data_IF_132365150333
#
_entry.id   IF_132365150333
#
_cell.length_a   1.000
_cell.length_b   1.000
_cell.length_c   1.000
_cell.angle_alpha   90.00
_cell.angle_beta   90.00
_cell.angle_gamma   90.00
#
_symmetry.space_group_name_H-M   'P 1'
#
loop_
_entity.id
_entity.type
_entity.pdbx_description
1 polymer ?
#
# COMPACT_ATOMS: atom_id res chain seq x y z
N UNK A 1 -17.53 35.58 -13.05
CA UNK A 1 -16.85 34.01 -12.78
C UNK A 1 -16.29 33.59 -14.47
N UNK A 2 -15.00 33.79 -14.80
CA UNK A 2 -14.74 33.19 -15.82
C UNK A 2 -14.65 31.61 -15.94
N UNK A 3 -14.97 30.76 -16.22
CA UNK A 3 -14.60 29.63 -16.77
C UNK A 3 -13.87 29.42 -17.46
N UNK A 4 -12.29 29.06 -16.62
CA UNK A 4 -11.56 28.81 -16.99
C UNK A 4 -11.77 27.53 -18.32
N UNK A 5 -11.29 27.33 -19.90
CA UNK A 5 -11.46 26.64 -20.82
C UNK A 5 -10.72 25.57 -20.18
N UNK A 6 -11.51 24.20 -20.15
CA UNK A 6 -11.42 22.85 -20.41
C UNK A 6 -10.24 22.22 -20.97
N UNK A 7 -9.10 21.34 -20.92
CA UNK A 7 -7.98 21.00 -21.84
C UNK A 7 -8.39 20.01 -22.84
N UNK A 8 -8.79 20.93 -24.56
CA UNK A 8 -9.14 20.17 -25.33
C UNK A 8 -8.69 19.36 -25.61
N UNK A 9 -7.54 18.93 -25.45
CA UNK A 9 -6.29 17.85 -25.69
C UNK A 9 -6.86 16.38 -24.72
N UNK A 10 -6.79 16.66 -23.08
CA UNK A 10 -7.12 15.95 -22.60
C UNK A 10 -8.24 15.39 -22.67
N UNK A 11 -9.22 16.14 -23.16
CA UNK A 11 -10.97 15.68 -23.26
C UNK A 11 -10.95 14.86 -24.83
N UNK A 12 -9.43 15.33 -25.57
CA UNK A 12 -9.82 14.39 -26.94
C UNK A 12 -8.80 13.23 -26.93
N UNK A 13 -7.18 13.19 -25.75
CA UNK A 13 -7.16 11.55 -25.96
C UNK A 13 -8.00 10.63 -24.90
N UNK A 14 -8.85 11.51 -24.03
CA UNK A 14 -9.81 10.51 -22.94
C UNK A 14 -10.63 9.56 -24.55
N UNK A 15 -11.26 10.80 -25.30
CA UNK A 15 -12.26 10.23 -25.83
C UNK A 15 -12.01 9.49 -27.28
N UNK A 16 -11.01 9.46 -27.42
CA UNK A 16 -10.14 8.60 -28.33
C UNK A 16 -9.92 7.26 -28.21
N UNK A 17 -10.01 6.69 -26.51
CA UNK A 17 -8.91 5.91 -25.89
C UNK A 17 -7.93 6.02 -26.01
N UNK A 18 -7.41 6.97 -25.83
CA UNK A 18 -5.30 6.67 -26.14
C UNK A 18 -5.42 7.04 -24.33
N UNK A 19 -5.86 7.71 -23.50
CA UNK A 19 -5.98 8.07 -22.11
C UNK A 19 -6.74 7.47 -21.09
N UNK A 20 -7.35 6.31 -21.24
CA UNK A 20 -8.32 5.44 -20.54
C UNK A 20 -8.45 5.13 -18.84
N UNK A 21 -9.61 5.17 -18.23
CA UNK A 21 -9.58 5.73 -16.71
C UNK A 21 -9.14 3.34 -16.46
N UNK A 22 -8.10 3.60 -15.52
CA UNK A 22 -8.07 1.97 -15.27
C UNK A 22 -8.53 1.87 -13.52
N UNK A 23 -8.55 1.01 -13.17
CA UNK A 23 -9.71 0.52 -11.74
C UNK A 23 -8.01 0.58 -10.98
N UNK A 24 -7.85 0.57 -9.70
CA UNK A 24 -7.41 0.18 -8.82
C UNK A 24 -7.74 -0.87 -8.26
N UNK A 25 -7.20 -1.80 -8.83
CA UNK A 25 -7.56 -3.38 -8.05
C UNK A 25 -6.41 -3.44 -7.33
N UNK A 26 -6.89 -4.17 -6.10
CA UNK A 26 -6.41 -4.45 -4.82
C UNK A 26 -5.75 -6.15 -5.21
N UNK A 27 -4.52 -6.86 -4.96
CA UNK A 27 -4.13 -7.71 -4.69
C UNK A 27 -5.26 -8.68 -3.96
N UNK A 28 -5.48 -9.80 -4.14
CA UNK A 28 -6.17 -11.59 -3.34
C UNK A 28 -6.09 -10.93 -2.02
N UNK A 29 -7.07 -11.06 -1.45
CA UNK A 29 -6.86 -10.74 0.16
C UNK A 29 -6.78 -12.34 0.57
N UNK A 30 -5.33 -12.22 1.41
CA UNK A 30 -4.14 -13.52 1.91
C UNK A 30 -4.39 -13.15 3.46
N UNK A 31 -3.96 -14.44 4.53
CA UNK A 31 -3.25 -13.98 5.39
C UNK A 31 -1.50 -13.82 5.42
N UNK A 32 -0.95 -13.37 4.20
CA UNK A 32 0.84 -12.57 3.75
C UNK A 32 0.61 -11.73 3.85
N UNK A 33 1.41 -10.97 3.85
CA UNK A 33 1.52 -9.45 4.31
C UNK A 33 1.24 -8.81 2.74
N UNK A 34 1.58 -9.31 1.53
CA UNK A 34 1.04 -9.09 0.26
C UNK A 34 -0.47 -8.31 0.05
N UNK A 35 -1.44 -8.74 1.38
CA UNK A 35 -2.36 -8.28 1.47
C UNK A 35 -2.72 -6.79 2.10
N UNK A 36 -1.74 -6.38 2.78
CA UNK A 36 -1.44 -5.15 3.38
C UNK A 36 -1.01 -4.33 2.76
N UNK A 37 -1.84 -3.03 2.48
CA UNK A 37 -1.20 -1.76 1.51
C UNK A 37 -0.32 -1.20 2.72
N UNK A 38 0.89 -1.10 2.30
CA UNK A 38 2.28 -0.31 2.57
C UNK A 38 1.92 1.08 2.79
N UNK A 39 1.23 1.41 3.33
CA UNK A 39 0.96 2.77 3.76
C UNK A 39 2.00 3.92 3.82
N UNK A 40 2.92 3.13 5.09
CA UNK A 40 4.59 3.34 6.03
C UNK A 40 5.47 3.45 4.67
N UNK A 41 5.51 2.88 4.03
CA UNK A 41 6.50 3.28 2.68
C UNK A 41 5.68 4.03 1.70
N UNK A 42 5.10 4.65 1.66
CA UNK A 42 4.54 5.21 0.77
C UNK A 42 5.64 6.39 0.34
N UNK A 43 6.21 6.19 -0.90
CA UNK A 43 6.72 7.52 -1.21
C UNK A 43 8.71 7.33 -0.53
N UNK A 44 8.99 6.31 0.07
CA UNK A 44 9.76 5.99 1.39
C UNK A 44 10.79 5.97 0.77
N UNK A 45 11.10 5.21 -0.57
CA UNK A 45 12.38 4.70 -1.65
C UNK A 45 11.95 5.27 -2.87
N UNK A 46 13.51 6.03 -3.16
CA UNK A 46 13.31 6.34 -4.27
C UNK A 46 13.21 5.42 -5.62
N UNK A 47 12.75 5.66 -6.31
CA UNK A 47 11.99 4.54 -8.00
C UNK A 47 13.13 5.12 -9.20
N UNK A 48 13.72 6.46 -8.96
CA UNK A 48 14.11 6.96 -9.78
C UNK A 48 15.89 7.43 -9.96
N UNK A 49 16.47 6.57 -10.46
CA UNK A 49 18.48 7.15 -10.24
C UNK A 49 18.86 8.28 -10.42
N UNK A 50 17.92 9.18 -10.50
CA UNK A 50 18.37 10.83 -10.45
C UNK A 50 17.49 11.65 -9.97
N UNK A 51 18.20 12.03 -8.50
CA UNK A 51 17.61 13.24 -7.60
C UNK A 51 16.33 12.86 -7.06
N UNK A 52 15.84 11.75 -6.93
CA UNK A 52 14.51 11.83 -6.03
C UNK A 52 14.66 11.35 -4.64
N UNK A 53 14.46 12.18 -3.50
CA UNK A 53 14.36 12.16 -2.42
C UNK A 53 13.31 11.68 -1.85
N UNK A 54 13.31 10.81 -0.59
CA UNK A 54 12.01 10.23 0.29
C UNK A 54 11.25 11.60 0.29
N UNK A 55 9.94 11.07 -0.16
CA UNK A 55 8.49 11.82 -0.05
C UNK A 55 8.54 12.89 -1.05
N UNK A 56 9.23 12.86 -1.84
CA UNK A 56 9.32 13.86 -2.92
C UNK A 56 8.57 13.40 -4.14
N UNK A 57 7.70 14.42 -4.85
CA UNK A 57 6.78 13.99 -6.01
C UNK A 57 7.91 14.26 -6.73
N UNK A 58 7.78 14.13 -8.18
CA UNK A 58 8.36 14.91 -9.60
C UNK A 58 7.32 15.57 -9.94
N UNK A 59 7.40 17.27 -9.96
CA UNK A 59 7.17 18.08 -10.02
C UNK A 59 7.03 18.97 -11.33
N UNK A 60 6.33 18.94 -11.87
CA UNK A 60 6.43 19.64 -13.48
C UNK A 60 5.65 21.09 -13.34
N UNK A 61 6.70 21.66 -14.02
CA UNK A 61 5.44 23.14 -13.62
C UNK A 61 5.85 24.18 -15.30
N UNK A 62 5.48 24.99 -15.89
CA UNK A 62 5.60 25.60 -17.21
C UNK A 62 7.19 26.53 -16.43
N UNK A 63 8.55 26.14 -17.37
CA UNK A 63 9.53 26.77 -17.54
C UNK A 63 9.11 27.92 -18.27
N UNK A 64 11.20 28.85 -18.38
CA UNK A 64 11.11 29.66 -19.37
C UNK A 64 10.76 29.67 -20.72
N UNK A 65 10.44 28.41 -21.42
CA UNK A 65 9.98 27.90 -22.67
C UNK A 65 8.58 27.56 -23.03
N UNK A 66 7.66 27.79 -21.51
CA UNK A 66 6.80 27.01 -21.22
C UNK A 66 6.16 25.74 -21.82
N UNK A 67 7.48 24.87 -21.59
CA UNK A 67 7.47 23.75 -21.47
C UNK A 67 7.51 22.80 -19.83
N UNK A 68 7.01 21.58 -19.73
CA UNK A 68 7.00 21.69 -18.37
C UNK A 68 8.37 21.32 -17.97
N UNK A 69 9.08 21.64 -16.80
CA UNK A 69 10.59 20.88 -16.31
C UNK A 69 9.99 20.11 -15.35
N UNK A 70 10.98 19.55 -14.76
CA UNK A 70 11.06 18.70 -13.80
C UNK A 70 11.83 18.98 -12.01
N UNK A 71 11.15 19.32 -11.29
CA UNK A 71 11.39 19.46 -9.85
C UNK A 71 11.16 18.32 -8.67
N UNK A 72 12.15 17.88 -7.73
CA UNK A 72 11.55 17.21 -7.15
C UNK A 72 11.05 18.36 -6.16
N UNK A 73 9.60 18.01 -5.77
CA UNK A 73 8.88 18.62 -4.57
C UNK A 73 8.95 18.18 -3.34
N UNK A 74 8.87 18.20 -2.28
CA UNK A 74 9.15 17.79 -1.12
C UNK A 74 7.29 17.47 -0.39
N UNK A 75 6.43 16.97 -0.07
CA UNK A 75 5.32 16.34 0.45
C UNK A 75 5.86 15.96 1.71
N UNK A 76 6.14 16.89 3.05
CA UNK A 76 6.35 16.28 4.19
C UNK A 76 4.88 15.42 5.10
N UNK A 77 3.83 15.73 4.46
CA UNK A 77 2.42 15.38 5.23
C UNK A 77 2.38 13.49 4.44
N UNK A 78 2.93 13.39 3.37
CA UNK A 78 3.26 11.88 3.28
C UNK A 78 4.29 11.22 4.01
N UNK A 79 5.28 11.80 4.39
CA UNK A 79 6.19 11.22 5.76
C UNK A 79 5.70 10.67 7.22
N UNK A 80 4.99 11.81 7.47
CA UNK A 80 3.80 11.87 8.55
C UNK A 80 2.86 10.99 8.73
N UNK A 81 2.22 10.36 7.50
CA UNK A 81 1.11 10.25 7.24
C UNK A 81 1.10 8.63 8.37
N UNK A 82 1.79 7.64 8.06
CA UNK A 82 1.72 6.91 8.81
C UNK A 82 2.51 6.83 10.27
N UNK A 83 2.29 7.32 11.56
CA UNK A 83 3.48 7.01 12.90
C UNK A 83 3.50 5.40 12.96
N UNK A 84 4.87 5.03 13.49
CA UNK A 84 5.42 4.00 14.12
C UNK A 84 5.96 4.08 15.36
N UNK A 85 4.84 3.20 16.37
CA UNK A 85 5.89 2.94 17.70
C UNK A 85 6.40 1.65 17.95
N UNK A 86 7.41 1.58 18.42
CA UNK A 86 8.40 0.46 18.28
C UNK A 86 7.89 0.12 20.07
N UNK A 87 7.40 -1.53 20.45
CA UNK A 87 6.97 -1.98 21.71
C UNK A 87 7.89 -3.28 22.23
N UNK A 88 8.76 -2.62 22.82
CA UNK A 88 10.16 -3.73 22.63
C UNK A 88 8.77 -4.68 24.00
N UNK A 89 9.43 -5.70 24.04
CA UNK A 89 8.87 -6.85 24.83
C UNK A 89 7.38 -7.39 24.56
N UNK A 90 7.01 -6.90 23.71
CA UNK A 90 5.49 -7.04 23.49
C UNK A 90 5.29 -8.60 23.33
N UNK A 91 4.20 -9.45 24.22
CA UNK A 91 4.16 -10.35 24.35
C UNK A 91 2.01 -10.94 23.69
N UNK A 92 1.83 -11.94 22.77
CA UNK A 92 0.79 -12.06 22.23
C UNK A 92 0.57 -13.73 22.56
N UNK A 93 -0.33 -14.37 22.47
CA UNK A 93 -0.61 -15.87 22.44
C UNK A 93 -0.54 -16.08 20.32
N UNK A 94 -0.12 -17.25 20.25
CA UNK A 94 0.19 -17.69 19.13
C UNK A 94 -1.01 -17.61 17.71
N UNK A 95 -2.11 -18.11 18.86
CA UNK A 95 -3.54 -17.27 17.88
C UNK A 95 -4.05 -16.56 17.83
N UNK A 96 -3.55 -15.58 18.40
CA UNK A 96 -3.55 -13.80 18.05
C UNK A 96 -2.91 -13.61 16.79
N UNK A 97 -1.65 -14.11 15.97
CA UNK A 97 -1.34 -13.59 15.02
C UNK A 97 -2.20 -14.62 14.02
N UNK A 98 -2.84 -13.16 12.60
CA UNK A 98 -3.56 -13.89 11.91
C UNK A 98 -2.68 -13.38 10.64
N UNK A 99 -1.37 -13.13 10.24
CA UNK A 99 -0.89 -13.16 9.20
C UNK A 99 0.91 -12.84 9.45
N UNK A 100 1.46 -13.97 8.07
CA UNK A 100 2.94 -14.37 8.22
C UNK A 100 3.32 -13.08 6.91
N UNK A 101 4.66 -12.75 7.08
CA UNK A 101 5.22 -12.11 6.29
C UNK A 101 6.28 -13.13 4.90
N UNK A 102 6.55 -13.62 5.57
CA UNK A 102 7.80 -15.09 4.37
C UNK A 102 7.04 -15.83 4.40
N UNK A 103 7.14 -16.58 3.16
CA UNK A 103 6.99 -18.18 2.91
C UNK A 103 7.28 -18.29 1.51
N UNK A 104 7.73 -20.05 1.92
CA UNK A 104 7.98 -20.30 0.15
C UNK A 104 6.51 -20.72 -0.84
N UNK A 105 5.56 -20.28 0.18
CA UNK A 105 4.44 -20.85 -0.48
C UNK A 105 3.31 -19.25 -0.59
N UNK A 106 4.08 -18.45 -0.50
CA UNK A 106 3.11 -17.04 -0.53
C UNK A 106 2.77 -16.84 -1.82
N UNK A 107 3.22 -17.29 -2.77
CA UNK A 107 2.46 -17.33 -4.27
C UNK A 107 0.96 -17.68 -4.31
N UNK A 108 0.42 -18.73 -3.39
CA UNK A 108 -0.98 -18.88 -3.15
C UNK A 108 -1.46 -18.51 -2.41
N UNK A 109 -2.84 -18.16 -3.07
CA UNK A 109 -3.85 -17.45 -2.58
C UNK A 109 -4.44 -18.16 -1.14
N UNK A 110 -3.86 -18.18 -0.05
CA UNK A 110 -4.39 -19.12 0.75
C UNK A 110 -5.12 -17.58 1.94
N UNK A 111 -6.45 -17.69 2.07
CA UNK A 111 -7.07 -16.41 2.57
C UNK A 111 -6.85 -16.84 3.91
N UNK A 112 -7.15 -17.87 5.30
CA UNK A 112 -6.75 -17.94 6.19
C UNK A 112 -5.72 -18.68 6.86
N UNK A 113 -4.86 -18.50 7.66
CA UNK A 113 -3.95 -18.73 8.46
C UNK A 113 -3.97 -20.23 8.59
N UNK A 114 -5.62 -20.69 9.47
CA UNK A 114 -5.92 -21.86 9.87
C UNK A 114 -6.04 -23.07 8.46
N UNK A 115 -5.96 -22.90 7.03
CA UNK A 115 -6.28 -23.44 6.26
C UNK A 115 -4.80 -23.88 5.40
N UNK A 116 -3.77 -22.62 6.09
CA UNK A 116 -2.38 -22.83 5.24
C UNK A 116 -1.98 -24.55 6.09
N UNK A 117 -1.58 -25.09 7.02
CA UNK A 117 -0.82 -25.78 7.67
C UNK A 117 -1.68 -27.38 6.78
N UNK A 118 -3.16 -27.35 6.68
CA UNK A 118 -3.47 -28.40 6.14
C UNK A 118 -3.92 -28.45 4.42
N UNK A 119 -3.51 -27.59 4.15
CA UNK A 119 -2.93 -27.29 2.51
C UNK A 119 -1.55 -27.20 1.95
N UNK A 120 -0.69 -27.07 3.13
CA UNK A 120 0.74 -27.15 2.56
C UNK A 120 1.41 -27.42 3.42
N UNK A 121 1.23 -28.19 4.77
CA UNK A 121 2.09 -28.76 5.64
C UNK A 121 1.68 -29.85 6.83
N UNK A 122 0.83 -30.47 5.53
CA UNK A 122 -0.11 -31.32 6.67
C UNK A 122 1.03 -32.55 7.48
N UNK A 123 2.22 -32.90 6.62
CA UNK A 123 2.56 -33.82 7.87
C UNK A 123 3.06 -33.04 8.89
N UNK A 124 3.39 -31.40 8.77
CA UNK A 124 3.52 -30.76 10.24
C UNK A 124 2.43 -30.60 10.94
N UNK A 125 1.52 -30.68 10.50
CA UNK A 125 0.27 -30.38 11.39
C UNK A 125 0.15 -31.57 11.82
N UNK A 126 -0.15 -33.08 11.58
CA UNK A 126 -0.59 -33.87 12.22
C UNK A 126 0.84 -34.50 12.27
N UNK A 127 0.19 -35.80 13.83
CA UNK A 127 -0.94 -35.60 14.62
C UNK A 127 -0.85 -34.51 15.04
N UNK A 128 -2.45 -34.04 15.63
CA UNK A 128 -2.41 -33.04 16.51
C UNK A 128 -2.09 -33.36 17.68
N UNK A 129 -1.22 -32.98 18.57
CA UNK A 129 -0.58 -33.35 20.01
C UNK A 129 0.30 -32.46 20.27
N UNK A 130 0.34 -32.31 21.69
CA UNK A 130 1.51 -31.97 22.82
C UNK A 130 2.80 -31.78 22.40
N UNK A 131 3.12 -33.02 22.01
CA UNK A 131 4.53 -33.25 21.29
C UNK A 131 4.82 -33.10 20.26
N UNK A 132 3.96 -33.23 19.00
CA UNK A 132 4.34 -32.48 17.93
C UNK A 132 4.23 -30.71 17.90
N UNK A 133 3.30 -30.29 18.97
CA UNK A 133 3.68 -28.92 18.86
C UNK A 133 4.69 -28.44 19.71
N UNK A 134 5.23 -28.99 20.09
CA UNK A 134 6.61 -28.84 20.51
C UNK A 134 7.67 -29.15 20.24
N UNK A 135 7.19 -30.47 19.08
CA UNK A 135 8.80 -30.54 17.90
C UNK A 135 8.18 -29.08 17.04
N UNK A 136 7.62 -28.85 16.62
CA UNK A 136 7.29 -27.43 15.75
C UNK A 136 8.12 -26.42 16.25
N UNK A 137 7.34 -25.83 18.00
CA UNK A 137 7.99 -24.93 18.38
C UNK A 137 9.62 -24.71 18.35
N UNK A 138 9.97 -26.18 18.28
CA UNK A 138 11.50 -25.84 18.47
C UNK A 138 12.43 -25.72 17.31
N UNK A 139 11.62 -25.82 16.41
CA UNK A 139 12.38 -25.23 14.51
C UNK A 139 13.04 -23.78 14.76
N UNK A 140 14.22 -24.06 14.43
CA UNK A 140 14.92 -22.65 14.76
C UNK A 140 15.03 -21.50 13.78
N UNK A 141 14.30 -21.99 12.84
CA UNK A 141 13.35 -20.72 12.12
C UNK A 141 12.53 -20.30 12.26
N UNK A 142 11.77 -20.16 13.57
CA UNK A 142 10.80 -19.72 14.21
C UNK A 142 11.41 -18.32 15.16
N UNK A 143 12.92 -18.45 15.37
CA UNK A 143 13.69 -17.41 16.12
C UNK A 143 13.09 -16.63 17.17
N UNK A 144 12.41 -17.82 17.87
CA UNK A 144 11.34 -17.24 19.35
C UNK A 144 12.10 -16.21 19.69
N UNK A 145 13.59 -16.02 19.81
CA UNK A 145 14.12 -15.23 20.67
C UNK A 145 14.11 -13.72 20.46
N UNK A 146 14.12 -13.67 19.00
CA UNK A 146 13.87 -12.19 18.48
C UNK A 146 12.83 -12.17 17.38
N UNK A 147 11.73 -12.45 17.76
CA UNK A 147 10.10 -12.45 17.22
C UNK A 147 10.26 -10.89 16.82
N UNK A 148 9.70 -10.41 15.56
CA UNK A 148 9.28 -9.37 14.95
C UNK A 148 7.17 -8.86 14.78
N UNK A 149 6.93 -8.43 15.05
CA UNK A 149 5.61 -8.08 14.74
C UNK A 149 5.06 -6.96 14.33
N UNK A 150 3.77 -6.79 13.61
CA UNK A 150 3.56 -5.36 13.23
C UNK A 150 1.66 -5.78 13.10
N UNK A 151 1.49 -4.62 14.03
CA UNK A 151 -0.03 -4.24 13.88
C UNK A 151 0.10 -3.01 12.87
N UNK A 152 -1.26 -3.18 11.86
CA UNK A 152 -1.83 -2.60 10.43
C UNK A 152 -3.36 -2.49 10.98
N UNK A 153 -3.63 -0.94 11.54
CA UNK A 153 -5.01 -1.00 12.43
C UNK A 153 -5.55 -1.02 10.66
N UNK A 154 -5.58 -0.82 9.72
CA UNK A 154 -6.34 -0.77 8.14
C UNK A 154 -6.11 -1.80 7.81
N UNK A 155 -5.69 -3.34 8.24
CA UNK A 155 -5.46 -4.53 7.34
C UNK A 155 -6.47 -5.24 8.48
N UNK A 156 -7.19 -6.59 7.48
CA UNK A 156 -8.20 -6.78 8.40
C UNK A 156 -8.04 -7.93 9.39
N UNK A 157 -6.98 -8.38 9.08
CA UNK A 157 -5.97 -9.46 10.47
C UNK A 157 -5.05 -8.50 11.45
N UNK A 158 -5.06 -7.35 10.90
CA UNK A 158 -4.16 -6.38 12.17
C UNK A 158 -2.75 -7.34 12.91
N UNK A 159 -2.58 -7.96 13.63
CA UNK A 159 -1.40 -8.59 13.79
C UNK A 159 -0.67 -9.51 12.93
N UNK A 160 0.08 -9.34 12.58
CA UNK A 160 1.21 -10.30 11.65
C UNK A 160 2.48 -10.64 12.12
N UNK A 161 3.21 -11.82 11.85
CA UNK A 161 4.47 -12.17 12.43
C UNK A 161 5.34 -12.25 11.20
N UNK A 162 6.13 -10.87 11.00
CA UNK A 162 7.30 -10.14 10.32
C UNK A 162 8.61 -11.37 10.41
N UNK A 163 8.16 -12.43 9.73
CA UNK A 163 9.48 -13.68 9.79
C UNK A 163 10.17 -13.60 8.64
N UNK A 164 11.43 -13.91 8.30
CA UNK A 164 12.62 -14.22 7.35
C UNK A 164 12.02 -16.08 6.58
N UNK A 165 11.23 -17.16 8.04
CA UNK A 165 11.61 -18.53 7.61
C UNK A 165 10.86 -19.08 8.57
N UNK A 166 10.53 -20.51 8.65
CA UNK A 166 9.72 -20.87 9.84
C UNK A 166 7.91 -20.79 9.54
N UNK A 167 7.74 -20.39 8.18
CA UNK A 167 5.96 -20.29 8.26
C UNK A 167 5.46 -21.29 8.63
N UNK A 168 5.86 -22.98 7.65
CA UNK A 168 5.12 -24.22 7.64
C UNK A 168 5.40 -24.90 9.08
N UNK A 169 5.77 -24.20 9.75
CA UNK A 169 6.39 -25.10 10.86
C UNK A 169 5.21 -24.25 12.29
N UNK A 170 5.36 -23.01 12.27
CA UNK A 170 4.68 -21.61 12.92
C UNK A 170 3.09 -22.15 12.62
N UNK A 171 2.64 -21.69 11.51
CA UNK A 171 1.53 -22.61 10.80
C UNK A 171 0.65 -23.97 11.16
N UNK A 172 1.36 -24.79 11.20
CA UNK A 172 1.35 -26.14 12.27
C UNK A 172 1.21 -25.96 13.75
N UNK A 173 2.16 -25.19 14.14
CA UNK A 173 2.20 -25.24 15.52
C UNK A 173 1.01 -24.73 15.84
N UNK A 174 0.64 -23.26 15.41
CA UNK A 174 -0.61 -22.43 15.18
C UNK A 174 -1.72 -23.22 15.28
N UNK A 175 -2.22 -23.77 14.32
CA UNK A 175 -2.71 -24.69 14.15
C UNK A 175 -3.38 -25.74 15.05
N UNK A 176 -2.15 -26.54 15.37
CA UNK A 176 -2.57 -27.58 16.75
C UNK A 176 -2.74 -27.08 17.73
N UNK A 177 -2.07 -25.56 18.38
CA UNK A 177 -2.09 -24.60 19.81
C UNK A 177 -4.27 -24.33 19.48
N UNK A 178 -4.60 -24.34 18.76
CA UNK A 178 -5.75 -23.56 18.25
C UNK A 178 -6.59 -25.13 18.90
N UNK A 179 -6.26 -25.83 17.99
CA UNK A 179 -7.32 -27.65 18.09
C UNK A 179 -7.23 -28.16 19.90
N UNK A 180 -5.97 -28.01 20.10
CA UNK A 180 -5.60 -28.16 21.59
C UNK A 180 -5.89 -27.34 22.72
N UNK A 181 -6.48 -26.37 22.28
CA UNK A 181 -6.94 -25.16 23.37
C UNK A 181 -5.70 -24.99 24.21
N UNK A 182 -4.35 -24.82 23.56
CA UNK A 182 -2.79 -24.75 24.52
C UNK A 182 -2.50 -23.49 24.02
N UNK A 183 -2.81 -22.40 25.58
CA UNK A 183 -2.15 -21.44 25.02
C UNK A 183 -0.13 -21.24 24.80
N UNK A 184 0.10 -20.60 23.98
CA UNK A 184 1.55 -20.62 23.30
C UNK A 184 2.14 -19.45 23.33
N UNK A 185 2.57 -18.44 24.83
CA UNK A 185 2.81 -17.21 24.61
C UNK A 185 4.09 -17.01 23.30
N UNK A 186 4.20 -15.98 23.14
CA UNK A 186 5.02 -15.29 22.32
C UNK A 186 5.50 -13.93 22.76
N UNK A 187 6.95 -13.56 22.45
CA UNK A 187 7.51 -12.27 23.10
C UNK A 187 8.33 -11.74 22.32
N UNK A 188 8.62 -10.55 21.66
CA UNK A 188 9.16 -10.14 20.90
C UNK A 188 9.22 -8.80 20.75
N UNK A 189 9.32 -8.11 19.36
CA UNK A 189 9.33 -6.19 19.45
C UNK A 189 7.97 -6.07 18.14
N UNK A 190 6.79 -5.60 18.64
CA UNK A 190 6.26 -5.05 17.98
C UNK A 190 6.26 -3.39 17.40
N UNK A 191 6.21 -3.91 15.90
CA UNK A 191 6.00 -2.45 14.87
C UNK A 191 4.33 -2.07 15.33
N UNK A 192 3.87 -1.18 16.14
CA UNK A 192 2.25 -0.35 15.90
C UNK A 192 2.36 0.48 15.23
N UNK A 193 1.65 0.55 14.21
CA UNK A 193 1.19 1.77 13.13
C UNK A 193 -0.02 1.92 13.67
N UNK A 194 -0.02 3.36 13.32
CA UNK A 194 -1.44 4.46 13.02
C UNK A 194 -1.37 5.71 12.10
N UNK A 195 -2.58 5.78 12.13
CA UNK A 195 -2.87 6.73 10.77
C UNK A 195 -3.02 8.28 11.30
N UNK A 196 -2.10 9.27 10.79
CA UNK A 196 -2.04 10.21 11.36
C UNK A 196 -3.39 11.60 10.55
N UNK A 197 -4.54 11.24 10.78
CA UNK A 197 -5.43 12.04 10.24
C UNK A 197 -5.41 13.34 9.81
N UNK A 198 -4.97 14.25 10.41
CA UNK A 198 -4.51 15.08 10.47
C UNK A 198 -3.53 15.87 8.62
N UNK A 199 -2.41 14.90 8.73
CA UNK A 199 -1.87 14.73 7.43
C UNK A 199 -2.54 14.15 6.26
N UNK A 200 -3.35 13.15 6.17
CA UNK A 200 -4.28 12.66 5.48
C UNK A 200 -5.46 14.10 5.12
N UNK A 201 -5.64 14.93 5.77
CA UNK A 201 -6.57 15.79 5.34
C UNK A 201 -5.68 17.22 4.80
N UNK A 202 -4.73 17.21 5.36
CA UNK A 202 -3.87 18.85 4.38
C UNK A 202 -3.19 17.73 3.39
N UNK A 203 -3.33 16.45 2.74
CA UNK A 203 -2.87 16.40 1.60
C UNK A 203 -4.10 16.39 0.34
N UNK A 204 -4.89 16.05 1.04
CA UNK A 204 -6.38 16.16 0.57
C UNK A 204 -7.06 17.39 0.30
N UNK A 205 -6.78 18.42 1.35
CA UNK A 205 -6.80 19.93 1.07
C UNK A 205 -6.19 20.53 0.02
N UNK A 206 -4.53 20.10 -0.11
CA UNK A 206 -4.05 20.84 -1.29
C UNK A 206 -3.61 20.19 -2.56
N UNK A 207 -4.00 18.70 -2.31
CA UNK A 207 -3.97 18.27 -3.77
C UNK A 207 -5.74 17.08 -4.31
N UNK A 208 -6.02 17.28 -5.27
CA UNK A 208 -6.26 16.69 -6.27
C UNK A 208 -5.72 15.39 -6.80
N UNK A 209 -6.26 13.95 -6.18
CA UNK A 209 -5.05 13.09 -6.85
C UNK A 209 -5.71 11.82 -7.75
N UNK A 210 -5.10 11.61 -9.07
CA UNK A 210 -6.18 10.36 -9.29
C UNK A 210 -4.71 9.57 -9.71
N UNK A 211 -5.38 8.31 -10.13
CA UNK A 211 -4.74 7.46 -10.95
C UNK A 211 -4.78 7.53 -12.35
N UNK A 212 -3.49 7.02 -13.06
CA UNK A 212 -3.49 7.02 -14.05
C UNK A 212 -2.35 5.92 -14.70
N UNK A 213 -2.63 5.41 -15.74
CA UNK A 213 -1.95 4.56 -16.45
C UNK A 213 -0.79 4.89 -16.51
N UNK A 214 0.51 4.41 -16.13
CA UNK A 214 1.63 4.46 -16.05
C UNK A 214 2.55 4.53 -17.14
N UNK A 215 2.20 4.11 -18.61
CA UNK A 215 2.71 4.22 -19.58
C UNK A 215 2.30 5.72 -19.95
N UNK A 216 1.39 5.92 -20.32
CA UNK A 216 0.33 7.21 -20.70
C UNK A 216 0.47 8.54 -19.96
N UNK A 217 1.47 8.75 -18.75
CA UNK A 217 1.62 9.69 -17.98
C UNK A 217 2.62 10.65 -18.59
N UNK A 218 3.84 9.83 -18.89
CA UNK A 218 4.93 10.74 -19.91
C UNK A 218 4.09 10.61 -21.66
N UNK A 219 3.36 10.06 -21.84
CA UNK A 219 2.80 9.84 -23.23
C UNK A 219 1.31 11.15 -23.38
N UNK A 220 0.21 10.50 -23.29
CA UNK A 220 -1.04 11.51 -24.01
C UNK A 220 -1.50 12.49 -22.51
N UNK A 221 -1.39 11.79 -21.00
CA UNK A 221 -1.13 12.81 -20.19
C UNK A 221 -0.63 14.35 -20.78
N UNK A 222 1.01 13.93 -20.26
CA UNK A 222 2.06 14.89 -20.37
C UNK A 222 1.63 15.55 -21.43
N UNK A 223 1.81 15.41 -22.70
CA UNK A 223 1.31 15.87 -23.90
C UNK A 223 0.12 16.81 -23.58
N UNK A 224 -0.51 16.83 -23.24
CA UNK A 224 -1.88 17.53 -23.22
C UNK A 224 -2.02 18.69 -21.41
N UNK A 225 -1.40 18.05 -20.51
CA UNK A 225 -0.34 18.84 -19.60
C UNK A 225 0.22 20.13 -20.26
N UNK A 226 0.86 20.01 -20.91
CA UNK A 226 2.54 20.85 -21.35
C UNK A 226 1.61 21.56 -22.83
N UNK A 227 0.63 21.05 -23.42
CA UNK A 227 -0.09 22.10 -24.12
C UNK A 227 -1.20 23.05 -23.49
N UNK A 228 -1.69 22.21 -22.73
CA UNK A 228 -2.57 23.11 -21.48
C UNK A 228 -1.37 24.01 -20.58
N UNK A 229 -0.24 23.95 -20.35
CA UNK A 229 0.62 24.61 -19.88
C UNK A 229 0.24 24.14 -18.18
N UNK A 230 -0.55 23.29 -17.69
CA UNK A 230 -0.91 22.71 -16.97
C UNK A 230 0.21 22.25 -15.28
N UNK A 231 0.78 22.84 -14.51
CA UNK A 231 1.93 21.89 -13.62
C UNK A 231 0.99 20.78 -12.88
N UNK A 232 1.80 19.94 -12.59
CA UNK A 232 1.34 18.45 -11.85
C UNK A 232 2.44 17.93 -11.59
N UNK A 233 2.30 17.39 -10.05
CA UNK A 233 3.39 16.33 -10.01
C UNK A 233 3.10 14.78 -10.17
N UNK A 234 4.05 13.76 -9.76
CA UNK A 234 3.75 12.61 -9.77
C UNK A 234 4.17 11.69 -9.19
N UNK A 235 3.86 10.29 -8.59
CA UNK A 235 4.25 9.66 -7.97
C UNK A 235 3.71 7.80 -7.80
N UNK A 236 4.69 7.10 -7.42
CA UNK A 236 3.84 5.62 -7.53
C UNK A 236 2.80 5.32 -6.24
N UNK A 237 1.93 4.35 -6.26
CA UNK A 237 0.99 4.29 -4.99
C UNK A 237 1.50 3.52 -4.35
N UNK A 238 1.13 3.79 -2.79
CA UNK A 238 1.50 2.57 -1.91
C UNK A 238 1.79 1.09 -2.31
N UNK A 239 3.06 0.44 -2.21
CA UNK A 239 2.82 -0.82 -2.29
C UNK A 239 1.65 -1.74 -1.87
N UNK A 240 1.65 -2.31 -2.46
CA UNK A 240 -0.02 -4.06 -2.02
C UNK A 240 -0.91 -3.04 -3.10
N UNK A 241 -1.17 -1.80 -3.02
CA UNK A 241 -2.25 -1.13 -3.12
C UNK A 241 -2.68 -1.62 -4.53
N UNK A 242 -2.04 -1.90 -5.30
CA UNK A 242 -2.32 -2.23 -7.16
C UNK A 242 -1.84 -3.70 -7.28
N UNK A 243 -2.33 -4.94 -8.02
CA UNK A 243 -1.86 -6.03 -8.36
C UNK A 243 -2.05 -5.65 -9.77
N UNK A 244 -0.92 -4.83 -10.44
CA UNK A 244 -0.14 -4.95 -11.98
C UNK A 244 -0.48 -6.33 -12.69
N UNK A 245 -0.12 -7.42 -11.64
CA UNK A 245 0.30 -8.52 -12.43
C UNK A 245 -0.82 -8.81 -12.95
N UNK A 246 -2.20 -8.67 -12.73
CA UNK A 246 -3.63 -9.22 -12.63
C UNK A 246 -4.17 -8.39 -13.35
N UNK A 247 -4.59 -6.59 -13.24
CA UNK A 247 -4.71 -5.68 -14.10
C UNK A 247 -3.83 -5.90 -15.64
N UNK A 248 -2.87 -6.00 -15.74
CA UNK A 248 -1.87 -5.71 -16.98
C UNK A 248 -1.32 -4.55 -17.26
N UNK A 249 -1.84 -3.44 -16.49
CA UNK A 249 -1.31 -1.92 -16.16
C UNK A 249 -1.05 -1.33 -15.10
N UNK A 250 0.27 -1.03 -15.26
CA UNK A 250 0.29 -0.25 -13.90
C UNK A 250 0.10 0.79 -13.80
N UNK A 251 0.26 1.38 -12.65
CA UNK A 251 -0.80 2.61 -11.98
C UNK A 251 0.41 4.30 -11.48
N UNK A 252 0.10 5.31 -11.69
CA UNK A 252 0.76 6.16 -11.39
C UNK A 252 0.18 7.13 -10.49
N UNK A 253 0.16 7.82 -9.92
CA UNK A 253 -0.53 9.25 -9.24
C UNK A 253 -0.25 10.39 -9.73
N UNK A 254 -0.90 11.11 -10.22
CA UNK A 254 -1.05 12.81 -10.73
C UNK A 254 -1.46 13.12 -9.39
N UNK A 255 -0.53 14.71 -9.20
CA UNK A 255 -0.86 15.25 -8.11
C UNK A 255 -1.16 16.58 -8.85
N UNK A 256 -2.58 17.41 -8.55
CA UNK A 256 -3.08 18.78 -9.19
C UNK A 256 -3.36 19.49 -7.84
N UNK A 257 -2.19 20.57 -7.94
CA UNK A 257 -2.86 21.56 -6.88
C UNK A 257 -4.21 22.13 -6.80
N UNK A 258 -4.84 22.17 -5.63
CA UNK A 258 -5.83 22.64 -5.43
C UNK A 258 -5.61 24.33 -5.23
N UNK A 259 -6.46 24.91 -6.32
CA UNK A 259 -6.59 26.53 -6.27
C UNK A 259 -5.80 26.62 -7.70
N UNK A 260 -4.73 26.24 -8.13
CA UNK A 260 -4.65 26.29 -9.19
C UNK A 260 -5.62 25.93 -10.52
N UNK A 261 -5.47 27.00 -11.13
CA UNK A 261 -7.31 27.07 -11.74
C UNK A 261 -7.05 25.98 -13.13
N UNK A 262 -6.21 25.74 -13.87
CA UNK A 262 -5.92 24.49 -14.45
C UNK A 262 -5.59 23.61 -13.76
N UNK A 263 -5.02 23.29 -12.64
CA UNK A 263 -5.35 21.84 -12.43
C UNK A 263 -6.29 21.22 -11.86
N UNK A 264 -7.60 22.42 -11.21
CA UNK A 264 -8.80 22.32 -10.89
C UNK A 264 -9.48 22.05 -11.84
N UNK A 265 -9.15 22.55 -13.60
CA UNK A 265 -10.05 22.42 -14.78
C UNK A 265 -9.70 20.80 -15.29
N UNK A 266 -8.44 20.59 -15.03
CA UNK A 266 -8.03 18.89 -14.93
C UNK A 266 -8.34 17.75 -14.44
N UNK A 267 -8.78 18.26 -13.33
CA UNK A 267 -9.24 17.54 -12.26
C UNK A 267 -10.44 17.18 -12.14
N UNK A 268 -11.39 17.99 -12.83
CA UNK A 268 -12.84 17.85 -12.96
C UNK A 268 -12.98 16.92 -14.14
N UNK A 269 -11.99 17.25 -15.34
CA UNK A 269 -12.26 16.42 -16.49
C UNK A 269 -11.60 14.61 -16.36
N UNK A 270 -10.28 14.76 -15.59
CA UNK A 270 -10.19 13.34 -14.88
C UNK A 270 -11.58 12.54 -14.40
N UNK A 271 -11.94 13.23 -12.95
CA UNK A 271 -13.19 13.23 -12.02
C UNK A 271 -14.24 12.76 -13.38
N UNK A 272 -14.90 13.29 -14.31
CA UNK A 272 -16.07 13.13 -15.21
C UNK A 272 -15.39 11.57 -16.03
N UNK A 273 -14.34 11.63 -16.53
CA UNK A 273 -14.13 10.40 -17.24
C UNK A 273 -13.82 9.17 -16.57
N UNK A 274 -14.09 9.61 -14.68
CA UNK A 274 -14.26 8.44 -14.11
C UNK A 274 -12.67 7.64 -13.45
N UNK A 275 -11.61 8.59 -13.50
CA UNK A 275 -10.28 7.94 -13.29
C UNK A 275 -10.40 7.78 -11.99
N UNK A 276 -9.53 6.91 -10.99
CA UNK A 276 -9.64 6.55 -9.75
C UNK A 276 -9.35 7.66 -8.78
N UNK A 277 -10.17 8.46 -8.54
CA UNK A 277 -9.95 9.28 -6.85
C UNK A 277 -9.00 8.77 -5.82
N UNK A 278 -8.02 8.92 -5.78
CA UNK A 278 -6.56 8.48 -4.42
C UNK A 278 -7.32 9.31 -3.41
N UNK A 279 -7.76 10.37 -3.64
CA UNK A 279 -8.57 11.08 -2.15
C UNK A 279 -9.54 10.40 -1.62
N UNK A 280 -10.12 9.27 -2.43
CA UNK A 280 -11.21 8.32 -1.52
C UNK A 280 -10.77 7.39 -0.84
N UNK A 281 -9.41 6.86 -1.57
CA UNK A 281 -8.38 5.88 -0.60
C UNK A 281 -8.06 6.29 0.07
N UNK A 282 -7.51 7.55 0.59
CA UNK A 282 -7.03 8.23 1.92
C UNK A 282 -8.04 8.37 2.88
N UNK A 283 -9.23 8.69 2.26
CA UNK A 283 -10.64 8.96 2.99
C UNK A 283 -11.13 7.48 3.86
N UNK A 284 -10.33 6.81 2.87
CA UNK A 284 -11.19 5.36 3.41
C UNK A 284 -10.09 4.99 5.00
N UNK A 285 -8.68 4.76 4.45
CA UNK A 285 -7.65 5.00 5.49
C UNK A 285 -8.03 5.83 6.69
N UNK A 286 -8.20 7.10 6.71
CA UNK A 286 -8.76 7.95 7.68
C UNK A 286 -9.79 7.67 8.82
N UNK A 287 -10.83 6.45 8.78
CA UNK A 287 -12.09 5.60 8.72
C UNK A 287 -11.78 4.37 9.76
N UNK A 288 -10.54 4.06 9.17
CA UNK A 288 -10.27 2.67 10.13
C UNK A 288 -9.61 3.16 11.65
N UNK A 289 -9.85 2.42 12.89
CA UNK A 289 -10.18 2.60 14.40
C UNK A 289 -8.20 2.63 14.23
N UNK A 290 -8.34 3.32 14.74
CA UNK A 290 -6.71 4.05 16.06
C UNK A 290 -6.36 3.10 16.84
N UNK A 291 -5.39 1.90 16.78
CA UNK A 291 -5.13 1.00 18.08
C UNK A 291 -5.96 2.10 19.20
N UNK A 292 -6.88 1.20 19.83
CA UNK A 292 -7.44 1.34 21.57
C UNK A 292 -6.01 1.21 22.29
#
# INVERSE_FOLDING_TARGET
MFRLQRSARLEGAIASGQLMPCPIIAPVDTFWTRSVVYWQDWMSSSLSSFHSRPWTIDDRKPGYQRRLESHALAVPEVQQLIRKENVPHFSCDITDIRGISASKSMDHDIRDIDEFPVLRCRELAEPVTEEHLRKNMRHWELRLDRMLFAEYPWAERRLYWLNDGGSHYFGAARYQACRLGIAVPLTGRLCRYSVNVPMISAIRQQWHLFAVPADELFGSFFDAMNAFECPFGNSGLPRYMHDTDKSGVDLKLVWLERGHPRASAVADVLSAAGFPDFGKQLQQLAKEPSPR
#
